data_IF_938176159710
#
_entry.id   IF_938176159710
#
_cell.length_a   1.000
_cell.length_b   1.000
_cell.length_c   1.000
_cell.angle_alpha   90.00
_cell.angle_beta   90.00
_cell.angle_gamma   90.00
#
_symmetry.space_group_name_H-M   'P 1'
#
loop_
_entity.id
_entity.type
_entity.pdbx_description
1 polymer ?
#
# COMPACT_ATOMS: atom_id res chain seq x y z
N UNK A 1 26.61 12.09 13.87
CA UNK A 1 26.26 10.73 14.20
C UNK A 1 25.29 11.03 15.02
N UNK A 2 24.77 11.90 16.04
CA UNK A 2 23.61 11.75 16.98
C UNK A 2 22.33 12.01 16.21
N UNK A 3 22.26 12.32 14.66
CA UNK A 3 20.95 12.55 14.21
C UNK A 3 20.64 10.93 12.93
N UNK A 4 21.25 10.38 13.40
CA UNK A 4 21.51 8.65 12.52
C UNK A 4 21.44 7.78 13.52
N UNK A 5 21.70 7.98 15.05
CA UNK A 5 21.34 7.12 16.10
C UNK A 5 20.05 6.97 16.73
N UNK A 6 19.32 8.64 16.59
CA UNK A 6 17.99 8.84 16.56
C UNK A 6 16.92 8.63 15.55
N UNK A 7 17.35 8.67 14.27
CA UNK A 7 16.48 8.21 12.86
C UNK A 7 17.04 7.14 12.63
N UNK A 8 17.57 6.24 12.90
CA UNK A 8 18.14 5.22 12.20
C UNK A 8 17.20 3.98 11.92
N UNK A 9 16.04 4.06 12.41
CA UNK A 9 14.94 3.43 11.76
C UNK A 9 14.65 3.87 10.37
N UNK A 10 14.42 5.16 10.31
CA UNK A 10 13.79 5.83 9.06
C UNK A 10 14.89 5.70 8.26
N UNK A 11 16.15 5.53 8.34
CA UNK A 11 17.52 5.45 7.43
C UNK A 11 17.15 3.59 7.06
N UNK A 12 16.82 2.67 8.26
CA UNK A 12 16.37 1.68 7.88
C UNK A 12 15.07 1.35 6.84
N UNK A 13 14.63 1.93 7.20
CA UNK A 13 13.24 1.80 6.30
C UNK A 13 13.68 2.37 5.00
N UNK A 14 14.18 3.61 4.29
CA UNK A 14 14.87 3.81 3.01
C UNK A 14 15.89 3.09 2.49
N UNK A 15 16.44 2.21 2.99
CA UNK A 15 17.46 1.20 2.60
C UNK A 15 16.33 0.14 2.74
N UNK A 16 15.83 -0.57 3.21
CA UNK A 16 14.77 -1.58 2.62
C UNK A 16 14.14 -1.37 1.93
N UNK A 17 13.08 -0.28 1.30
CA UNK A 17 12.94 -0.03 0.81
C UNK A 17 13.05 0.21 -1.15
N UNK A 18 15.01 0.73 -0.98
CA UNK A 18 15.45 1.09 -2.32
C UNK A 18 16.21 -0.61 -2.66
N UNK A 19 16.39 -1.55 -1.23
CA UNK A 19 16.47 -3.09 -1.90
C UNK A 19 15.46 -3.29 -2.25
N UNK A 20 14.45 -3.09 -1.97
CA UNK A 20 12.82 -4.30 -2.12
C UNK A 20 12.80 -3.34 -3.86
N UNK A 21 12.91 -2.16 -4.26
CA UNK A 21 13.01 -1.50 -5.54
C UNK A 21 14.05 -2.24 -6.43
N UNK A 22 15.29 -2.47 -6.12
CA UNK A 22 16.45 -2.62 -7.10
C UNK A 22 16.09 -4.43 -6.98
N UNK A 23 16.10 -5.15 -6.07
CA UNK A 23 15.78 -6.61 -6.22
C UNK A 23 14.15 -6.95 -7.02
N UNK A 24 13.61 -5.74 -7.08
CA UNK A 24 11.88 -5.71 -7.21
C UNK A 24 12.37 -6.26 -9.33
N UNK A 25 12.96 -5.19 -9.35
CA UNK A 25 13.57 -4.88 -10.84
C UNK A 25 14.86 -5.74 -11.53
N UNK A 26 15.53 -5.87 -10.66
CA UNK A 26 16.83 -6.64 -11.56
C UNK A 26 17.48 -8.21 -10.53
N UNK A 27 16.21 -8.39 -9.80
CA UNK A 27 16.59 -10.10 -9.11
C UNK A 27 16.35 -10.99 -9.83
N UNK A 28 16.20 -12.04 -9.77
CA UNK A 28 16.13 -13.04 -10.04
C UNK A 28 14.63 -13.61 -10.31
N UNK A 29 14.05 -13.89 -11.31
CA UNK A 29 12.29 -14.33 -11.23
C UNK A 29 12.34 -15.46 -12.15
N UNK A 30 11.35 -16.77 -11.49
CA UNK A 30 11.17 -17.93 -12.21
C UNK A 30 10.19 -17.74 -13.38
N UNK A 31 10.76 -18.31 -14.67
CA UNK A 31 9.73 -18.15 -15.96
C UNK A 31 8.83 -18.80 -15.89
N UNK A 32 7.38 -18.64 -15.44
CA UNK A 32 6.37 -18.92 -15.28
C UNK A 32 5.90 -18.49 -16.48
N UNK A 33 5.17 -19.68 -17.53
CA UNK A 33 4.31 -19.46 -18.92
C UNK A 33 3.64 -18.21 -18.90
N UNK A 34 2.64 -18.36 -17.94
CA UNK A 34 1.52 -17.06 -18.11
C UNK A 34 2.06 -15.63 -17.54
N UNK A 35 2.90 -15.64 -16.19
CA UNK A 35 3.29 -14.32 -16.04
C UNK A 35 4.88 -13.78 -16.33
N UNK A 36 5.50 -14.83 -16.64
CA UNK A 36 7.22 -14.52 -17.24
C UNK A 36 7.45 -12.82 -15.99
N UNK A 37 7.96 -12.74 -16.65
CA UNK A 37 8.85 -11.36 -16.09
C UNK A 37 7.73 -10.55 -14.96
N UNK A 38 6.34 -10.36 -15.66
CA UNK A 38 5.33 -9.48 -14.82
C UNK A 38 5.06 -10.17 -13.55
N UNK A 39 5.46 -11.34 -12.65
CA UNK A 39 5.74 -11.77 -11.47
C UNK A 39 6.05 -10.66 -10.86
N UNK A 40 7.37 -9.67 -11.22
CA UNK A 40 7.87 -8.56 -10.65
C UNK A 40 6.88 -7.83 -9.94
N UNK A 41 5.86 -7.23 -10.67
CA UNK A 41 4.93 -6.75 -9.89
C UNK A 41 4.28 -6.93 -8.59
N UNK A 42 4.61 -8.35 -8.11
CA UNK A 42 4.17 -8.48 -6.46
C UNK A 42 5.24 -8.08 -5.68
N UNK A 43 6.48 -8.02 -5.78
CA UNK A 43 7.45 -7.23 -4.82
C UNK A 43 7.09 -6.06 -4.63
N UNK A 44 6.37 -5.46 -5.82
CA UNK A 44 5.78 -4.04 -5.13
C UNK A 44 4.16 -3.88 -4.65
N UNK A 45 3.42 -4.77 -5.44
CA UNK A 45 1.86 -4.47 -5.16
C UNK A 45 2.08 -5.24 -3.95
N UNK A 46 1.90 -6.46 -3.26
CA UNK A 46 1.96 -6.97 -2.10
C UNK A 46 2.25 -6.17 -0.80
N UNK A 47 3.75 -5.49 -1.08
CA UNK A 47 3.77 -4.47 -0.32
C UNK A 47 3.25 -3.35 0.22
N UNK A 48 2.72 -2.66 -0.44
CA UNK A 48 1.66 -1.40 -0.76
C UNK A 48 0.58 -1.97 -0.36
N UNK A 49 -0.03 -3.00 -0.67
CA UNK A 49 -1.43 -3.96 -0.23
C UNK A 49 -1.72 -3.72 1.35
N UNK A 50 -0.56 -4.51 1.90
CA UNK A 50 -0.69 -4.56 3.38
C UNK A 50 -0.34 -3.59 4.13
N UNK A 51 0.90 -2.44 3.56
CA UNK A 51 1.07 -0.90 4.17
C UNK A 51 -0.30 -0.86 4.39
N UNK A 52 -1.35 -0.13 2.97
CA UNK A 52 -2.37 0.54 2.96
C UNK A 52 -3.66 0.07 4.47
N UNK A 53 -3.28 -1.28 4.24
CA UNK A 53 -4.66 -1.82 5.19
C UNK A 53 -3.61 -1.78 6.73
N UNK A 54 -2.57 -1.43 7.40
CA UNK A 54 -2.41 -1.46 7.98
C UNK A 54 -2.45 -0.02 8.90
N UNK A 55 -1.78 1.23 7.41
CA UNK A 55 -2.32 2.41 8.12
C UNK A 55 -3.62 2.72 8.17
N UNK A 56 -4.66 2.03 7.13
CA UNK A 56 -5.94 2.37 7.37
C UNK A 56 -6.26 2.19 8.59
N UNK A 57 -5.72 1.03 9.19
CA UNK A 57 -6.30 0.26 10.78
C UNK A 57 -6.12 0.80 11.87
N UNK A 58 -4.44 1.85 11.78
CA UNK A 58 -4.47 2.70 12.51
C UNK A 58 -5.19 3.94 12.71
N UNK A 59 -5.84 4.46 11.24
CA UNK A 59 -6.73 5.40 10.96
C UNK A 59 -7.64 5.46 11.42
N UNK A 60 -8.44 3.96 11.44
CA UNK A 60 -9.92 3.60 12.68
C UNK A 60 -9.55 3.35 14.05
N UNK A 61 -8.32 3.14 14.29
CA UNK A 61 -8.00 2.76 15.64
C UNK A 61 -7.88 4.46 16.10
N UNK A 62 -7.45 5.36 15.07
CA UNK A 62 -7.22 6.92 16.23
C UNK A 62 -8.58 7.72 15.86
N UNK A 63 -8.97 7.11 14.96
CA UNK A 63 -10.97 7.86 14.58
C UNK A 63 -11.79 7.39 15.89
N UNK A 64 -11.45 6.26 16.10
CA UNK A 64 -12.10 5.76 17.36
C UNK A 64 -11.80 6.21 19.12
N UNK A 65 -10.38 6.32 19.02
CA UNK A 65 -10.13 7.42 19.69
C UNK A 65 -10.68 8.83 20.55
N UNK A 66 -10.40 9.54 18.38
CA UNK A 66 -11.42 10.77 18.84
C UNK A 66 -12.46 10.94 19.12
N UNK A 67 -13.00 9.89 18.50
CA UNK A 67 -14.69 10.25 19.42
C UNK A 67 -15.24 9.47 21.05
N UNK A 68 -13.79 8.46 21.50
CA UNK A 68 -14.01 8.33 22.99
C UNK A 68 -13.68 10.03 23.71
N UNK A 69 -12.29 10.60 23.18
CA UNK A 69 -11.83 11.48 24.23
C UNK A 69 -12.24 13.04 23.50
N UNK A 70 -12.79 12.99 22.60
CA UNK A 70 -12.27 14.38 21.59
C UNK A 70 -11.09 15.51 21.92
N UNK A 71 -10.30 14.09 21.71
CA UNK A 71 -8.91 15.06 21.69
C UNK A 71 -8.39 15.38 20.37
N UNK A 72 -8.07 16.32 19.72
CA UNK A 72 -8.16 16.92 18.21
C UNK A 72 -6.59 16.31 17.64
N UNK A 73 -5.80 15.41 18.52
CA UNK A 73 -4.59 15.06 18.35
C UNK A 73 -4.59 13.74 17.68
N UNK A 74 -5.39 13.32 17.98
CA UNK A 74 -5.95 11.81 17.59
C UNK A 74 -6.66 11.91 15.81
N UNK A 75 -7.53 12.76 15.70
CA UNK A 75 -8.19 12.87 14.69
C UNK A 75 -7.43 13.64 13.64
N UNK A 76 -5.91 14.18 14.22
CA UNK A 76 -5.03 14.97 13.11
C UNK A 76 -4.33 13.10 12.11
N UNK A 77 -3.97 12.39 13.53
CA UNK A 77 -3.16 11.14 13.46
C UNK A 77 -4.55 10.39 12.29
N UNK A 78 -5.45 10.43 12.55
CA UNK A 78 -6.67 10.04 12.24
C UNK A 78 -6.71 9.93 10.09
N UNK A 79 -6.59 11.43 10.11
CA UNK A 79 -6.50 12.23 9.17
C UNK A 79 -5.33 11.87 8.30
N UNK A 80 -4.37 12.03 9.08
CA UNK A 80 -2.86 12.11 8.17
C UNK A 80 -2.92 10.26 7.95
N UNK A 81 -3.32 9.07 8.42
CA UNK A 81 -3.31 8.14 8.38
C UNK A 81 -4.26 7.62 6.98
N UNK A 82 -5.51 7.81 7.14
CA UNK A 82 -6.24 7.68 5.72
C UNK A 82 -5.99 8.27 4.42
N UNK A 83 -4.79 9.44 4.44
CA UNK A 83 -4.32 10.53 3.63
C UNK A 83 -3.64 9.18 2.98
N UNK A 84 -1.93 8.56 4.25
CA UNK A 84 -0.96 7.90 3.19
C UNK A 84 -1.59 6.31 3.10
N UNK A 85 -3.28 5.95 3.32
CA UNK A 85 -3.53 4.85 3.09
C UNK A 85 -4.36 5.06 1.79
N UNK A 86 -4.87 6.12 1.26
CA UNK A 86 -5.49 6.30 -0.16
C UNK A 86 -3.92 6.32 -0.86
N UNK A 87 -3.06 7.36 -1.14
CA UNK A 87 -2.04 6.95 -1.61
C UNK A 87 -1.77 5.36 -2.14
N UNK A 88 -1.31 4.77 -0.85
CA UNK A 88 -0.47 3.30 -1.09
C UNK A 88 -2.05 1.89 -1.70
N UNK A 89 -3.27 3.13 -1.67
CA UNK A 89 -3.91 2.18 -1.92
C UNK A 89 -4.45 2.47 -3.30
N UNK A 90 -4.51 3.52 -4.04
CA UNK A 90 -4.64 3.67 -5.51
C UNK A 90 -3.24 3.77 -6.13
N UNK A 91 -1.98 3.36 -5.75
CA UNK A 91 -1.31 2.90 -6.06
C UNK A 91 -1.25 0.99 -6.27
N UNK A 92 -1.89 0.39 -5.69
CA UNK A 92 -2.27 -0.55 -5.09
C UNK A 92 -3.06 -1.48 -6.13
N UNK A 93 -4.52 -0.19 -6.74
CA UNK A 93 -4.99 -0.61 -7.53
C UNK A 93 -4.68 -0.41 -8.74
N UNK A 94 -3.50 0.64 -9.09
CA UNK A 94 -3.02 0.72 -10.62
C UNK A 94 -2.42 -0.50 -10.94
N UNK A 95 -1.27 -0.88 -9.89
CA UNK A 95 -0.63 -2.08 -10.19
C UNK A 95 -1.16 -3.45 -10.40
N UNK A 96 -2.39 -3.76 -9.07
CA UNK A 96 -3.28 -4.57 -9.59
C UNK A 96 -4.10 -5.02 -10.78
N UNK A 97 -4.53 -3.57 -11.48
CA UNK A 97 -5.00 -3.46 -12.83
C UNK A 97 -4.04 -3.70 -13.93
N UNK A 98 -2.18 -3.40 -13.77
CA UNK A 98 -1.79 -3.39 -14.28
C UNK A 98 -1.28 -5.17 -14.53
N UNK A 99 -1.42 -5.77 -13.23
CA UNK A 99 -0.96 -7.39 -13.39
C UNK A 99 -2.37 -8.36 -13.63
N UNK A 100 -3.45 -7.30 -13.80
CA UNK A 100 -4.46 -8.30 -14.26
C UNK A 100 -4.64 -8.29 -15.57
N UNK A 101 -4.14 -7.48 -16.36
CA UNK A 101 -4.19 -7.23 -17.90
C UNK A 101 -3.08 -8.33 -18.15
N UNK A 102 -2.12 -8.21 -17.74
CA UNK A 102 -0.64 -8.97 -18.06
C UNK A 102 -1.12 -10.90 -17.83
N UNK A 103 -1.85 -10.91 -16.81
CA UNK A 103 -2.45 -12.64 -16.56
C UNK A 103 -3.42 -12.90 -16.98
N UNK A 104 -4.75 -11.95 -17.03
CA UNK A 104 -5.48 -12.44 -17.97
C UNK A 104 -6.66 -11.62 -18.37
N UNK A 105 -5.51 -10.99 -19.51
CA UNK A 105 -5.73 -9.99 -20.47
C UNK A 105 -6.59 -8.50 -20.12
N UNK A 106 -7.23 -8.72 -19.13
CA UNK A 106 -8.36 -7.56 -18.83
C UNK A 106 -7.79 -7.21 -17.60
N UNK A 107 -7.95 -5.38 -17.74
CA UNK A 107 -7.75 -4.88 -16.51
C UNK A 107 -8.16 -4.81 -15.48
N UNK A 108 -10.27 -5.47 -15.27
CA UNK A 108 -10.37 -5.89 -14.39
C UNK A 108 -11.23 -6.94 -14.79
N UNK A 109 -11.31 -7.53 -13.34
CA UNK A 109 -12.18 -9.03 -13.49
C UNK A 109 -13.41 -8.23 -12.24
N UNK A 110 -14.52 -8.58 -12.63
CA UNK A 110 -15.90 -8.66 -11.84
C UNK A 110 -15.67 -10.01 -10.57
N UNK A 111 -14.38 -9.34 -9.19
CA UNK A 111 -14.64 -9.77 -8.51
C UNK A 111 -15.04 -9.32 -6.96
N UNK A 112 -15.61 -9.95 -6.11
CA UNK A 112 -15.87 -9.16 -4.83
C UNK A 112 -15.07 -8.04 -4.11
N UNK A 113 -13.75 -9.19 -4.22
CA UNK A 113 -12.91 -8.52 -3.73
C UNK A 113 -11.97 -7.20 -4.39
N UNK A 114 -11.76 -6.94 -5.28
CA UNK A 114 -11.42 -6.24 -6.20
C UNK A 114 -12.45 -4.73 -6.49
N UNK A 115 -13.80 -5.12 -6.63
CA UNK A 115 -14.99 -4.59 -6.39
C UNK A 115 -14.77 -3.72 -5.17
N UNK A 116 -14.85 -4.74 -3.96
CA UNK A 116 -14.85 -3.86 -3.08
C UNK A 116 -13.82 -3.32 -2.40
N UNK A 117 -12.26 -3.26 -2.66
CA UNK A 117 -11.15 -2.66 -2.79
C UNK A 117 -11.68 -1.20 -3.56
N UNK A 118 -12.22 -1.35 -4.95
CA UNK A 118 -12.41 -0.08 -5.74
C UNK A 118 -13.12 1.07 -4.70
N UNK A 119 -14.18 0.16 -4.44
CA UNK A 119 -15.30 0.97 -3.33
C UNK A 119 -15.13 1.57 -2.03
N UNK A 120 -14.26 0.89 -1.45
CA UNK A 120 -13.56 1.36 -0.04
C UNK A 120 -12.70 2.70 -0.72
N UNK A 121 -12.06 2.36 -2.01
CA UNK A 121 -11.45 3.68 -1.93
C UNK A 121 -11.67 4.98 -2.32
N UNK A 122 -12.68 4.88 -3.48
CA UNK A 122 -13.94 5.57 -3.44
C UNK A 122 -14.26 6.14 -2.10
N UNK A 123 -14.58 5.68 -1.18
CA UNK A 123 -15.14 5.67 0.40
C UNK A 123 -14.48 7.17 0.87
N UNK A 124 -13.26 6.40 1.03
CA UNK A 124 -11.85 7.11 1.07
C UNK A 124 -11.30 8.60 0.61
N UNK A 125 -11.88 8.42 -0.63
CA UNK A 125 -11.19 9.58 -1.80
C UNK A 125 -12.44 10.89 -1.05
N UNK A 126 -13.67 10.46 -0.26
CA UNK A 126 -15.36 11.47 -0.30
C UNK A 126 -14.83 11.70 1.11
N UNK A 127 -13.61 11.43 1.71
CA UNK A 127 -13.49 11.97 3.29
C UNK A 127 -12.42 12.80 3.12
#
# INVERSE_FOLDING_TARGET
MKLIKENWWKVLAIMLLLYAIIMGFMGTVPDLPVVQQTIRNIYFHVGMWFSMMFVLGISVFYSIRYLLSNNPEYDLKARDGATIGIVLGCLGLLTGMIWAKNTWGHYWIQDPKLNGAAVSMLAYLAY
#
